data_IF_016906842505
#
_entry.id   IF_016906842505
#
_cell.length_a   1.000
_cell.length_b   1.000
_cell.length_c   1.000
_cell.angle_alpha   90.00
_cell.angle_beta   90.00
_cell.angle_gamma   90.00
#
_symmetry.space_group_name_H-M   'P 1'
#
loop_
_entity.id
_entity.type
_entity.pdbx_description
1 polymer ?
#
# COMPACT_ATOMS: atom_id res chain seq x y z
N UNK A 1 -24.20 1.66 26.70
CA UNK A 1 -23.69 0.73 25.07
C UNK A 1 -23.62 -0.42 25.60
N UNK A 2 -24.66 -1.34 25.08
CA UNK A 2 -24.32 -3.15 25.29
C UNK A 2 -22.84 -3.34 24.80
N UNK A 3 -22.34 -4.48 24.78
CA UNK A 3 -20.85 -5.22 24.49
C UNK A 3 -21.53 -5.71 23.00
N UNK A 4 -22.86 -5.98 22.45
CA UNK A 4 -23.30 -6.18 21.31
C UNK A 4 -22.75 -5.14 20.44
N UNK A 5 -23.28 -3.80 20.39
CA UNK A 5 -22.69 -2.36 19.65
C UNK A 5 -21.61 -1.99 19.61
N UNK A 6 -20.32 -2.60 20.91
CA UNK A 6 -18.94 -2.19 20.89
C UNK A 6 -18.00 -3.10 19.74
N UNK A 7 -18.69 -4.20 19.58
CA UNK A 7 -18.25 -5.57 18.76
C UNK A 7 -19.00 -4.89 17.17
N UNK A 8 -19.68 -4.37 17.23
CA UNK A 8 -20.24 -4.02 15.54
C UNK A 8 -19.43 -2.80 15.29
N UNK A 9 -19.21 -2.02 15.73
CA UNK A 9 -17.85 -1.12 15.74
C UNK A 9 -16.57 -1.19 15.10
N UNK A 10 -16.53 -2.98 15.42
CA UNK A 10 -14.93 -2.90 14.98
C UNK A 10 -15.27 -4.07 13.46
N UNK A 11 -16.37 -4.31 12.76
CA UNK A 11 -16.75 -4.83 11.90
C UNK A 11 -16.40 -4.68 10.62
N UNK A 12 -15.56 -3.41 10.55
CA UNK A 12 -15.15 -2.89 9.10
C UNK A 12 -13.72 -3.48 9.00
N UNK A 13 -13.08 -3.59 10.66
CA UNK A 13 -11.75 -4.74 10.09
C UNK A 13 -11.89 -5.87 9.61
N UNK A 14 -12.91 -6.87 9.12
CA UNK A 14 -12.85 -7.97 8.73
C UNK A 14 -12.74 -8.13 7.04
N UNK A 15 -12.66 -6.68 6.60
CA UNK A 15 -12.39 -6.45 5.58
C UNK A 15 -10.73 -6.41 5.11
N UNK A 16 -9.97 -6.50 6.02
CA UNK A 16 -8.79 -6.59 6.17
C UNK A 16 -8.30 -8.41 5.20
N UNK A 17 -9.34 -9.37 5.68
CA UNK A 17 -9.57 -10.44 4.88
C UNK A 17 -9.44 -10.38 3.34
N UNK A 18 -9.89 -9.13 2.72
CA UNK A 18 -9.40 -9.43 1.70
C UNK A 18 -8.44 -9.09 0.98
N UNK A 19 -6.86 -8.94 2.04
CA UNK A 19 -5.70 -9.13 1.99
C UNK A 19 -5.30 -10.39 1.34
N UNK A 20 -5.44 -11.34 2.42
CA UNK A 20 -4.69 -12.80 2.27
C UNK A 20 -6.01 -13.35 0.77
N UNK A 21 -7.35 -13.05 0.52
CA UNK A 21 -8.18 -13.61 -0.55
C UNK A 21 -7.24 -12.98 -1.74
N UNK A 22 -6.83 -11.78 -1.50
CA UNK A 22 -6.04 -11.33 -3.14
C UNK A 22 -4.92 -11.47 -3.37
N UNK A 23 -4.17 -12.33 -2.04
CA UNK A 23 -2.94 -12.96 -2.39
C UNK A 23 -2.77 -14.21 -2.86
N UNK A 24 -4.18 -15.11 -3.03
CA UNK A 24 -3.90 -16.30 -3.76
C UNK A 24 -3.95 -15.87 -5.35
N UNK A 25 -3.75 -15.06 -6.17
CA UNK A 25 -4.05 -14.53 -7.06
C UNK A 25 -2.03 -14.06 -7.03
N UNK A 26 -1.57 -14.04 -6.25
CA UNK A 26 -0.21 -13.46 -5.91
C UNK A 26 0.64 -15.03 -6.25
N UNK A 27 0.08 -15.98 -5.65
CA UNK A 27 0.77 -17.50 -5.26
C UNK A 27 0.40 -17.84 -7.03
N UNK A 28 -0.58 -17.89 -7.60
CA UNK A 28 -1.02 -18.52 -8.62
C UNK A 28 0.07 -17.78 -9.73
N UNK A 29 0.34 -16.58 -9.95
CA UNK A 29 1.11 -15.71 -11.31
C UNK A 29 2.51 -15.76 -10.39
N UNK A 30 3.07 -16.63 -9.49
CA UNK A 30 4.98 -16.42 -8.94
C UNK A 30 5.19 -17.25 -9.43
N UNK A 31 5.13 -17.76 -11.00
CA UNK A 31 5.95 -19.19 -11.51
C UNK A 31 6.44 -18.69 -12.61
N UNK A 32 6.79 -17.80 -13.48
CA UNK A 32 7.92 -17.15 -14.50
C UNK A 32 7.71 -18.49 -15.89
N UNK A 33 5.98 -18.95 -15.96
CA UNK A 33 5.83 -20.08 -17.13
C UNK A 33 6.04 -19.78 -18.63
N UNK A 34 6.34 -17.75 -18.80
CA UNK A 34 5.78 -17.68 -19.88
C UNK A 34 6.99 -16.58 -20.26
N UNK A 35 8.15 -16.74 -19.63
CA UNK A 35 9.41 -15.70 -19.28
C UNK A 35 8.95 -14.70 -18.86
N UNK A 36 9.65 -13.78 -18.50
CA UNK A 36 10.22 -12.54 -17.71
C UNK A 36 10.73 -11.54 -18.33
N UNK A 37 10.26 -9.88 -18.29
CA UNK A 37 10.96 -8.96 -18.81
C UNK A 37 12.03 -8.62 -17.39
N UNK A 38 12.58 -7.79 -17.92
CA UNK A 38 13.79 -7.60 -16.88
C UNK A 38 14.20 -5.82 -16.55
N UNK A 39 13.68 -5.58 -15.58
CA UNK A 39 13.76 -3.91 -15.69
C UNK A 39 14.83 -3.23 -15.08
N UNK A 40 15.86 -4.39 -14.63
CA UNK A 40 17.52 -3.70 -13.94
C UNK A 40 18.10 -2.66 -15.14
N UNK A 41 18.31 -1.76 -14.14
CA UNK A 41 19.16 -0.74 -15.13
C UNK A 41 20.49 -0.89 -14.47
N UNK A 42 21.50 0.68 -14.81
CA UNK A 42 22.66 0.67 -14.46
C UNK A 42 22.91 1.31 -12.34
N UNK A 43 21.61 1.94 -12.33
CA UNK A 43 21.48 2.36 -11.08
C UNK A 43 21.15 1.48 -9.95
N UNK A 44 20.66 0.27 -10.43
CA UNK A 44 20.51 -0.85 -9.49
C UNK A 44 21.47 -1.99 -9.43
N UNK A 45 22.65 -1.69 -10.04
CA UNK A 45 23.69 -2.26 -10.49
C UNK A 45 24.74 -1.57 -9.06
N UNK A 46 24.55 -0.27 -8.95
CA UNK A 46 25.15 0.69 -8.07
C UNK A 46 24.87 0.01 -6.34
N UNK A 47 23.20 -0.09 -6.09
CA UNK A 47 22.78 -0.60 -4.93
C UNK A 47 23.79 -1.71 -4.59
N UNK A 48 24.35 -2.08 -3.39
CA UNK A 48 25.15 -3.05 -3.00
C UNK A 48 23.84 -4.13 -2.02
N UNK A 49 24.61 -5.19 -2.33
CA UNK A 49 23.30 -6.29 -1.25
C UNK A 49 23.70 -6.23 -0.25
N UNK A 50 22.99 -6.40 0.75
CA UNK A 50 23.11 -6.10 2.18
C UNK A 50 21.90 -6.89 2.91
N UNK A 51 22.60 -8.38 3.30
CA UNK A 51 21.45 -9.24 3.94
C UNK A 51 20.75 -9.10 5.30
N UNK A 52 21.64 -8.11 6.38
CA UNK A 52 21.07 -7.81 7.39
C UNK A 52 19.37 -6.90 7.07
N UNK A 53 19.07 -6.41 6.14
CA UNK A 53 18.00 -5.88 5.35
C UNK A 53 16.77 -6.66 5.27
N UNK A 54 17.01 -7.89 4.90
CA UNK A 54 15.89 -9.07 5.50
C UNK A 54 15.28 -9.36 6.73
N UNK A 55 15.39 -8.64 7.86
CA UNK A 55 14.53 -8.00 8.67
C UNK A 55 13.86 -7.44 8.46
N UNK A 56 13.55 -5.86 8.07
CA UNK A 56 12.66 -4.83 7.72
C UNK A 56 11.89 -5.45 6.59
N UNK A 57 12.66 -6.26 5.47
CA UNK A 57 11.61 -6.85 4.53
C UNK A 57 10.93 -7.95 5.34
N UNK A 58 11.31 -8.65 6.05
CA UNK A 58 9.96 -9.94 6.83
C UNK A 58 8.83 -8.90 7.98
N UNK A 59 9.37 -7.58 8.51
CA UNK A 59 8.71 -7.00 9.53
C UNK A 59 7.66 -6.61 8.64
N UNK A 60 7.72 -6.58 7.13
CA UNK A 60 6.71 -5.76 6.07
C UNK A 60 5.13 -5.84 6.62
N UNK A 61 5.10 -7.09 6.37
CA UNK A 61 3.54 -7.60 6.75
C UNK A 61 2.77 -7.65 7.93
N UNK A 62 3.48 -7.88 9.24
CA UNK A 62 2.93 -6.94 10.44
C UNK A 62 2.92 -5.97 10.55
N UNK A 63 3.48 -5.19 10.19
CA UNK A 63 3.80 -3.59 10.17
C UNK A 63 2.67 -2.98 9.52
N UNK A 64 2.43 -3.34 7.81
CA UNK A 64 1.21 -2.81 7.47
C UNK A 64 0.05 -3.31 7.82
N UNK A 65 0.11 -4.54 8.88
CA UNK A 65 -1.61 -4.72 9.04
C UNK A 65 -1.98 -4.31 10.53
N UNK A 66 -0.72 -3.83 11.24
CA UNK A 66 -0.79 -3.00 12.56
C UNK A 66 -1.08 -1.39 12.23
N UNK A 67 -0.34 -1.01 11.12
CA UNK A 67 -0.68 0.17 10.86
C UNK A 67 -2.27 0.83 10.21
N UNK A 68 -2.90 -0.56 9.30
CA UNK A 68 -4.14 -0.59 8.45
C UNK A 68 -4.89 -0.17 10.35
N UNK A 69 -5.02 -1.12 11.42
CA UNK A 69 -5.53 -1.19 12.49
C UNK A 69 -5.20 0.15 13.09
N UNK A 70 -3.95 0.89 13.25
CA UNK A 70 -3.78 2.31 13.83
C UNK A 70 -4.53 2.99 12.95
N UNK A 71 -4.69 2.94 11.21
CA UNK A 71 -5.65 3.87 10.70
C UNK A 71 -6.90 3.78 11.22
N UNK A 72 -7.43 2.68 11.00
CA UNK A 72 -8.64 2.59 11.33
C UNK A 72 -9.42 2.87 12.55
N UNK A 73 -8.72 2.94 13.97
CA UNK A 73 -8.53 3.21 15.27
C UNK A 73 -8.72 4.92 14.96
N UNK A 74 -7.69 5.74 14.54
CA UNK A 74 -7.63 7.06 14.75
C UNK A 74 -8.76 7.71 13.50
N UNK A 75 -8.92 7.36 12.05
CA UNK A 75 -9.61 8.07 10.78
C UNK A 75 -10.30 7.01 10.34
N UNK A 76 -11.26 7.00 10.50
CA UNK A 76 -12.08 5.78 9.41
C UNK A 76 -12.64 6.29 8.41
N UNK A 77 -12.48 7.30 7.45
CA UNK A 77 -12.66 7.44 6.32
C UNK A 77 -11.18 7.49 5.78
N UNK A 78 -10.31 7.97 6.71
CA UNK A 78 -8.59 7.88 6.09
C UNK A 78 -8.31 5.96 5.85
N UNK A 79 -8.82 4.85 7.13
CA UNK A 79 -9.39 3.85 6.50
C UNK A 79 -9.74 2.79 5.55
N UNK A 80 -10.53 3.38 5.32
CA UNK A 80 -11.42 2.59 4.07
C UNK A 80 -10.59 3.54 2.58
N UNK A 81 -9.86 4.82 2.90
CA UNK A 81 -9.60 5.17 1.35
C UNK A 81 -8.16 4.19 1.42
N UNK A 82 -7.58 4.01 2.56
CA UNK A 82 -6.40 3.26 2.04
C UNK A 82 -6.29 2.00 1.82
N UNK A 83 -7.59 1.19 2.44
CA UNK A 83 -8.43 0.16 2.44
C UNK A 83 -8.62 -0.29 0.83
N UNK A 84 -9.43 0.07 0.04
CA UNK A 84 -9.99 0.32 -1.05
C UNK A 84 -8.61 0.62 -2.10
N UNK A 85 -7.78 1.80 -1.98
CA UNK A 85 -6.79 2.35 -2.39
C UNK A 85 -5.44 1.01 -2.76
N UNK A 86 -5.29 0.03 -1.42
CA UNK A 86 -4.33 -1.39 -1.86
C UNK A 86 -5.63 -2.31 -2.23
N UNK A 87 -6.61 -2.80 -1.80
CA UNK A 87 -7.31 -3.61 -2.82
C UNK A 87 -7.18 -3.37 -4.02
N UNK A 88 -7.37 -2.07 -4.63
CA UNK A 88 -7.42 -2.05 -5.91
C UNK A 88 -6.03 -1.80 -6.48
N UNK A 89 -4.83 -1.08 -5.77
CA UNK A 89 -3.43 -1.12 -6.15
C UNK A 89 -2.74 -2.65 -6.54
N UNK A 90 -3.19 -3.54 -5.68
CA UNK A 90 -3.19 -4.98 -5.63
C UNK A 90 -4.09 -5.83 -6.91
N UNK A 91 -5.01 -5.70 -7.23
CA UNK A 91 -5.53 -5.49 -8.63
C UNK A 91 -5.03 -5.76 -10.16
N UNK A 92 -4.37 -4.45 -9.84
CA UNK A 92 -3.48 -3.79 -11.51
C UNK A 92 -2.58 -4.38 -11.01
N UNK A 93 -2.10 -4.72 -10.29
CA UNK A 93 -0.35 -5.37 -9.94
C UNK A 93 -0.78 -6.87 -10.66
N UNK A 94 -1.91 -7.18 -10.05
CA UNK A 94 -2.08 -8.76 -10.52
C UNK A 94 -2.26 -8.96 -12.23
N UNK A 95 -3.00 -7.34 -12.54
CA UNK A 95 -3.42 -7.38 -13.73
C UNK A 95 -2.09 -6.91 -14.91
N UNK A 96 -1.47 -6.24 -14.06
CA UNK A 96 0.02 -5.86 -14.65
C UNK A 96 0.72 -7.64 -14.75
N UNK A 97 0.87 -8.75 -13.79
CA UNK A 97 1.80 -9.63 -13.38
C UNK A 97 1.08 -10.62 -14.75
N UNK A 98 -0.57 -10.95 -14.67
CA UNK A 98 -0.52 -11.97 -15.67
C UNK A 98 -0.45 -11.60 -16.93
N UNK A 99 -0.42 -10.07 -17.40
CA UNK A 99 0.63 -9.66 -19.18
C UNK A 99 1.98 -10.29 -19.02
N UNK A 100 2.40 -9.42 -17.99
CA UNK A 100 3.47 -8.74 -18.06
C UNK A 100 4.43 -8.78 -16.94
N UNK A 101 5.23 -10.16 -16.88
CA UNK A 101 5.65 -10.66 -15.94
C UNK A 101 7.07 -10.36 -16.00
N UNK A 102 7.91 -9.77 -14.70
CA UNK A 102 9.22 -9.32 -14.59
C UNK A 102 10.08 -10.26 -13.79
N UNK A 103 10.82 -10.34 -13.87
CA UNK A 103 12.25 -10.88 -12.99
C UNK A 103 13.31 -9.83 -12.19
N UNK A 104 13.87 -10.26 -11.14
CA UNK A 104 15.50 -9.77 -10.80
C UNK A 104 16.19 -10.71 -10.81
N UNK A 105 17.56 -10.38 -11.39
CA UNK A 105 18.79 -11.22 -10.86
C UNK A 105 18.71 -11.55 -8.98
N UNK A 106 18.95 -12.37 -8.60
CA UNK A 106 19.12 -13.03 -7.51
C UNK A 106 20.83 -12.65 -6.87
N UNK A 107 21.16 -12.11 -5.81
CA UNK A 107 22.60 -12.00 -5.28
C UNK A 107 23.14 -13.55 -5.09
N UNK A 108 24.03 -13.98 -5.39
CA UNK A 108 24.50 -15.15 -4.93
C UNK A 108 24.83 -15.06 -3.11
N UNK A 109 24.25 -15.36 -2.55
CA UNK A 109 24.25 -15.48 -0.72
C UNK A 109 25.32 -16.62 -0.08
N UNK A 110 26.64 -16.05 -0.43
CA UNK A 110 27.50 -16.91 0.24
C UNK A 110 28.10 -17.08 1.43
N UNK A 111 27.41 -16.21 2.39
CA UNK A 111 27.68 -15.88 3.90
C UNK A 111 26.88 -17.23 4.49
N UNK A 112 27.19 -17.44 5.46
CA UNK A 112 26.74 -18.25 6.43
C UNK A 112 25.80 -18.10 7.56
N UNK A 113 25.83 -16.21 8.16
CA UNK A 113 25.22 -15.77 8.66
C UNK A 113 23.47 -16.00 9.06
N UNK A 114 23.40 -15.44 10.48
CA UNK A 114 21.25 -15.51 10.15
C UNK A 114 20.90 -14.91 9.22
N UNK A 115 21.64 -13.87 8.90
CA UNK A 115 20.76 -12.63 7.88
C UNK A 115 20.60 -13.22 6.88
N UNK A 116 22.16 -14.18 6.36
CA UNK A 116 22.16 -14.56 4.86
C UNK A 116 20.87 -16.25 4.88
N UNK A 117 20.73 -16.73 5.75
CA UNK A 117 19.64 -17.61 6.51
C UNK A 117 18.53 -16.98 6.24
N UNK A 118 18.14 -16.01 6.56
CA UNK A 118 16.65 -15.52 6.24
C UNK A 118 16.82 -14.83 4.82
N UNK A 119 17.89 -14.42 4.10
CA UNK A 119 17.81 -13.38 2.16
C UNK A 119 17.17 -15.52 2.24
N UNK A 120 17.95 -16.33 1.96
CA UNK A 120 17.61 -17.54 1.58
C UNK A 120 16.17 -18.12 1.65
N UNK A 121 15.58 -17.82 2.87
CA UNK A 121 14.25 -18.19 3.13
C UNK A 121 13.81 -17.53 2.40
N UNK A 122 13.80 -16.19 2.29
CA UNK A 122 13.11 -14.73 1.25
C UNK A 122 12.69 -15.65 -0.37
N UNK A 123 14.15 -15.68 -0.55
CA UNK A 123 14.64 -15.95 -1.83
C UNK A 123 13.92 -17.55 -2.23
N UNK A 124 13.88 -18.83 -1.02
CA UNK A 124 13.11 -19.89 -1.26
C UNK A 124 11.32 -19.50 -1.60
N UNK A 125 11.19 -18.87 -0.36
CA UNK A 125 9.57 -18.62 -0.53
C UNK A 125 8.65 -17.76 -1.39
N UNK A 126 9.62 -16.84 -1.47
CA UNK A 126 9.17 -15.35 -2.27
C UNK A 126 9.74 -15.56 -4.44
N UNK A 127 9.26 -16.28 -5.10
CA UNK A 127 10.06 -16.34 -6.53
C UNK A 127 9.89 -14.93 -7.42
N UNK A 128 11.07 -14.43 -8.15
CA UNK A 128 11.03 -13.73 -8.61
C UNK A 128 10.51 -13.15 -9.91
N UNK A 129 8.89 -13.79 -10.09
CA UNK A 129 8.30 -13.37 -11.30
C UNK A 129 7.08 -12.59 -11.17
N UNK A 130 6.95 -11.82 -10.56
CA UNK A 130 6.07 -10.87 -10.06
C UNK A 130 6.64 -9.61 -9.57
N UNK A 131 7.54 -9.04 -10.19
CA UNK A 131 8.89 -7.83 -9.57
C UNK A 131 7.53 -6.40 -9.76
N UNK A 132 7.28 -6.58 -11.10
CA UNK A 132 6.60 -5.09 -11.49
C UNK A 132 5.40 -4.69 -11.21
N UNK A 133 4.76 -4.26 -10.47
CA UNK A 133 5.05 -3.11 -9.92
C UNK A 133 5.54 -3.96 -8.28
N UNK A 134 6.57 -3.30 -7.55
CA UNK A 134 6.41 -3.73 -6.17
C UNK A 134 5.15 -4.22 -5.10
N UNK A 135 4.36 -5.04 -4.89
CA UNK A 135 3.43 -4.65 -3.29
C UNK A 135 3.91 -4.22 -2.23
N UNK A 136 5.48 -4.89 -1.68
CA UNK A 136 6.23 -4.04 -0.77
C UNK A 136 6.19 -3.19 -1.20
N UNK A 137 6.49 -2.23 -1.72
CA UNK A 137 6.53 -0.64 -1.98
C UNK A 137 5.07 -0.30 -1.47
N UNK A 138 4.34 -1.02 -2.61
CA UNK A 138 2.77 0.13 -2.94
C UNK A 138 2.54 -0.14 -1.33
N UNK A 139 2.37 -1.17 -0.71
CA UNK A 139 1.70 -1.22 0.45
C UNK A 139 2.59 -0.38 1.48
N UNK A 140 3.58 -0.43 1.46
CA UNK A 140 4.40 0.97 2.44
C UNK A 140 4.37 2.03 2.15
N UNK A 141 4.62 3.00 1.03
CA UNK A 141 4.47 3.94 0.74
C UNK A 141 2.88 4.32 0.80
N UNK A 142 1.73 4.01 0.63
CA UNK A 142 0.71 3.44 0.84
C UNK A 142 0.34 3.86 2.17
N UNK A 143 1.12 3.43 3.14
CA UNK A 143 0.55 3.72 4.78
C UNK A 143 1.09 5.15 5.02
N UNK A 144 2.19 5.40 4.40
CA UNK A 144 2.92 6.70 4.87
C UNK A 144 1.54 7.79 4.07
N UNK A 145 0.82 7.53 3.00
CA UNK A 145 -0.24 8.32 2.55
C UNK A 145 -1.12 8.06 3.59
N UNK A 146 -1.90 6.90 3.91
CA UNK A 146 -2.80 6.70 5.00
C UNK A 146 -2.72 7.42 5.99
N UNK A 147 -1.60 7.11 6.78
CA UNK A 147 -1.41 8.50 8.14
C UNK A 147 -0.96 9.80 8.13
N UNK A 148 -0.61 10.47 7.34
CA UNK A 148 -1.00 11.49 6.55
C UNK A 148 -2.55 11.99 6.31
N UNK A 149 -3.06 11.47 5.72
CA UNK A 149 -4.61 11.31 5.63
C UNK A 149 -5.61 10.93 6.40
N UNK A 150 -4.61 10.44 7.46
CA UNK A 150 -5.95 10.75 8.92
C UNK A 150 -5.34 11.92 9.53
N UNK A 151 -4.29 12.71 9.74
CA UNK A 151 -4.51 13.57 10.26
C UNK A 151 -4.46 13.53 11.76
N UNK A 152 -4.76 13.00 12.20
CA UNK A 152 -5.04 12.14 13.56
C UNK A 152 -3.81 11.46 14.80
N UNK A 153 -2.82 11.49 13.68
CA UNK A 153 -1.58 10.74 14.01
C UNK A 153 -0.23 12.03 15.06
N UNK A 154 0.06 11.94 16.11
CA UNK A 154 1.33 12.55 16.91
C UNK A 154 2.68 12.64 15.69
N UNK A 155 3.66 13.80 15.63
CA UNK A 155 4.23 13.90 15.10
C UNK A 155 5.87 12.79 15.22
N UNK A 156 5.70 12.18 16.30
CA UNK A 156 6.45 11.02 16.43
C UNK A 156 6.06 9.98 15.81
N UNK A 157 4.78 9.41 15.59
CA UNK A 157 4.44 8.28 15.20
C UNK A 157 4.66 8.34 13.80
N UNK A 158 4.43 9.49 13.17
CA UNK A 158 4.24 9.64 11.75
C UNK A 158 5.68 9.49 10.92
N UNK A 159 6.42 10.19 11.72
CA UNK A 159 8.27 9.79 11.58
C UNK A 159 8.68 8.78 11.39
N UNK A 160 8.11 7.77 12.51
CA UNK A 160 8.74 6.81 12.76
C UNK A 160 7.93 5.35 11.76
N UNK A 161 6.97 6.05 11.54
CA UNK A 161 6.06 4.87 10.19
C UNK A 161 6.42 5.69 9.14
N UNK A 162 6.84 6.91 8.97
CA UNK A 162 7.45 7.16 7.15
C UNK A 162 8.92 6.68 7.53
N UNK A 163 9.97 6.57 8.30
CA UNK A 163 10.80 5.92 8.15
C UNK A 163 10.82 4.56 8.32
N UNK A 164 9.90 4.07 8.83
CA UNK A 164 10.02 2.31 8.39
C UNK A 164 9.56 1.72 7.73
N UNK A 165 8.62 2.74 6.73
CA UNK A 165 8.19 2.28 5.43
C UNK A 165 8.98 2.23 4.57
N UNK A 166 10.05 3.34 4.67
CA UNK A 166 10.66 3.93 3.52
C UNK A 166 12.62 2.82 3.61
N UNK A 167 12.39 2.30 4.90
CA UNK A 167 13.32 1.22 5.30
C UNK A 167 12.74 -0.09 4.61
N UNK A 168 11.95 -0.46 4.75
CA UNK A 168 10.93 -1.85 3.76
C UNK A 168 11.70 -1.64 2.74
N UNK A 169 11.16 -0.42 1.56
CA UNK A 169 11.37 0.02 0.90
C UNK A 169 13.02 -0.24 0.21
N UNK A 170 13.71 0.40 0.98
CA UNK A 170 14.85 0.25 0.63
C UNK A 170 15.93 -1.23 1.11
N UNK A 171 14.93 -2.00 2.08
CA UNK A 171 15.03 -3.47 2.05
C UNK A 171 14.94 -4.30 0.78
N UNK A 172 13.75 -3.80 0.14
CA UNK A 172 13.65 -4.47 -1.23
C UNK A 172 14.97 -4.90 -2.11
N UNK A 173 15.63 -3.06 -2.22
CA UNK A 173 16.86 -3.11 -3.53
C UNK A 173 17.46 -3.62 -2.56
N UNK A 174 17.55 -3.34 -1.51
CA UNK A 174 19.05 -4.31 -0.59
C UNK A 174 19.19 -5.42 -0.72
N UNK A 175 18.44 -6.12 -0.82
CA UNK A 175 18.44 -7.62 -0.59
C UNK A 175 18.15 -8.14 -2.08
N UNK A 176 18.48 -7.40 -3.16
CA UNK A 176 18.23 -7.56 -4.68
C UNK A 176 16.57 -8.47 -5.04
N UNK A 177 15.44 -7.93 -3.97
CA UNK A 177 14.47 -8.22 -3.97
C UNK A 177 13.61 -7.93 -5.91
N UNK A 178 13.69 -6.04 -5.40
CA UNK A 178 13.22 -5.79 -6.60
C UNK A 178 14.06 -4.78 -6.96
N UNK A 179 13.48 -4.13 -8.33
CA UNK A 179 14.50 -2.92 -8.93
C UNK A 179 13.76 -1.49 -8.92
N UNK A 180 14.63 -0.99 -8.98
CA UNK A 180 13.81 1.01 -8.67
C UNK A 180 12.82 1.20 -9.68
N UNK A 181 12.90 0.55 -10.55
CA UNK A 181 11.47 0.47 -11.60
C UNK A 181 10.32 -0.03 -11.07
N UNK A 182 10.50 -1.19 -10.21
CA UNK A 182 9.51 -1.75 -9.46
C UNK A 182 8.46 -0.73 -8.58
N UNK A 183 9.89 -0.26 -7.31
CA UNK A 183 9.31 0.80 -6.36
C UNK A 183 8.98 2.07 -7.08
N UNK A 184 9.40 2.46 -7.93
CA UNK A 184 8.69 3.75 -9.06
C UNK A 184 7.46 3.21 -9.46
N UNK A 185 7.28 2.44 -10.47
CA UNK A 185 5.96 1.92 -10.63
C UNK A 185 5.00 1.89 -9.40
N UNK A 186 5.13 1.44 -8.21
CA UNK A 186 4.38 1.52 -7.09
C UNK A 186 4.09 2.52 -6.65
N UNK A 187 4.85 3.64 -6.56
CA UNK A 187 4.76 4.87 -5.94
C UNK A 187 4.06 5.83 -6.99
N UNK A 188 4.38 5.51 -7.87
CA UNK A 188 3.52 6.13 -8.76
C UNK A 188 1.56 5.90 -9.01
N UNK A 189 1.47 4.23 -9.00
CA UNK A 189 0.30 3.94 -9.33
C UNK A 189 -0.40 4.48 -7.67
N UNK A 190 -0.16 4.35 -6.54
CA UNK A 190 -0.19 4.71 -4.73
C UNK A 190 -0.52 6.28 -5.36
N UNK A 191 0.45 7.10 -6.05
CA UNK A 191 -0.16 8.72 -6.60
C UNK A 191 -0.94 8.66 -7.38
N UNK A 192 -1.62 7.65 -8.08
CA UNK A 192 -2.80 7.62 -8.76
C UNK A 192 -3.99 7.92 -8.61
N UNK A 193 -4.20 6.12 -7.65
CA UNK A 193 -5.25 5.93 -7.29
C UNK A 193 -5.68 6.23 -5.95
N UNK A 194 -4.50 6.94 -5.36
CA UNK A 194 -4.99 7.43 -3.89
C UNK A 194 -5.85 8.90 -3.71
N UNK A 195 -5.51 9.61 -4.07
CA UNK A 195 -6.16 10.92 -4.64
C UNK A 195 -8.09 10.54 -5.42
N UNK A 196 -7.81 9.11 -6.18
CA UNK A 196 -9.28 9.32 -6.60
C UNK A 196 -10.27 8.31 -5.90
N UNK A 197 -9.17 7.36 -5.05
CA UNK A 197 -10.21 6.78 -3.75
C UNK A 197 -10.75 7.92 -2.50
N UNK A 198 -9.74 9.10 -2.63
CA UNK A 198 -9.74 10.07 -1.73
C UNK A 198 -11.38 10.60 -1.95
N UNK A 199 -11.15 11.14 -3.35
CA UNK A 199 -12.73 11.75 -3.87
C UNK A 199 -13.77 10.55 -3.31
N UNK A 200 -13.98 9.73 -3.90
CA UNK A 200 -14.79 8.83 -4.03
C UNK A 200 -15.51 8.57 -2.49
N UNK A 201 -14.41 8.01 -1.54
CA UNK A 201 -15.15 7.79 0.00
C UNK A 201 -15.66 9.37 0.32
N UNK A 202 -15.05 10.51 -0.21
CA UNK A 202 -15.75 11.68 0.46
C UNK A 202 -17.30 11.89 -0.50
N UNK A 203 -17.49 11.57 -1.46
CA UNK A 203 -18.42 11.40 -2.39
C UNK A 203 -19.63 10.94 -1.52
N UNK A 204 -19.04 9.48 -1.29
CA UNK A 204 -20.02 8.66 -0.20
C UNK A 204 -20.29 8.70 1.05
N UNK A 205 -19.26 9.09 2.15
CA UNK A 205 -19.56 9.90 3.12
C UNK A 205 -20.21 10.97 3.16
N UNK A 206 -20.39 12.01 2.20
CA UNK A 206 -21.50 13.16 1.96
C UNK A 206 -22.75 12.71 1.73
N UNK A 207 -23.27 11.84 0.39
CA UNK A 207 -24.05 11.25 -0.01
C UNK A 207 -25.35 10.48 1.29
N UNK A 208 -24.31 9.55 2.31
CA UNK A 208 -24.91 8.93 3.52
C UNK A 208 -24.95 10.31 4.79
N UNK A 209 -24.14 11.39 4.38
CA UNK A 209 -24.87 12.27 5.41
C UNK A 209 -26.22 13.13 5.30
N UNK A 210 -26.14 13.59 3.85
CA UNK A 210 -27.11 13.79 3.44
C UNK A 210 -28.27 13.10 3.38
N UNK A 211 -28.63 11.79 2.95
CA UNK A 211 -29.50 10.96 3.13
C UNK A 211 -29.89 10.71 4.66
N UNK A 212 -29.29 10.86 5.42
CA UNK A 212 -29.23 10.49 6.90
C UNK A 212 -30.32 11.59 7.58
N UNK A 213 -29.80 13.04 6.81
CA UNK A 213 -30.04 14.28 7.57
C UNK A 213 -31.71 14.36 6.40
N UNK A 214 -31.93 13.99 5.83
CA UNK A 214 -33.41 14.18 5.02
C UNK A 214 -33.00 15.58 4.22
N UNK A 215 -32.24 16.01 3.49
CA UNK A 215 -31.75 17.87 3.00
C UNK A 215 -31.45 16.85 1.55
N UNK A 216 -32.09 17.39 0.50
CA UNK A 216 -31.45 16.90 -0.77
C UNK A 216 -30.53 18.59 -0.70
N UNK A 217 -29.63 17.72 -1.66
CA UNK A 217 -27.92 18.32 -1.91
C UNK A 217 -28.30 19.41 -3.04
N UNK A 218 -29.25 20.52 -3.30
CA UNK A 218 -29.31 21.54 -4.12
C UNK A 218 -29.20 22.56 -3.14
N UNK A 219 -28.60 23.17 -2.20
CA UNK A 219 -28.65 24.91 -2.30
C UNK A 219 -27.15 25.23 -1.30
N UNK A 220 -25.96 24.50 -2.51
CA UNK A 220 -24.52 25.80 -2.44
C UNK A 220 -24.11 25.99 -3.53
N UNK A 221 -24.13 26.41 -4.73
CA UNK A 221 -23.66 27.13 -5.94
C UNK A 221 -24.74 28.22 -6.26
N UNK A 222 -25.82 29.32 -5.32
CA UNK A 222 -26.55 30.04 -5.97
C UNK A 222 -26.10 30.98 -4.92
N UNK A 223 -25.01 31.43 -4.19
CA UNK A 223 -25.09 32.74 -3.45
C UNK A 223 -23.87 33.81 -3.56
N UNK A 224 -23.32 33.80 -4.25
CA UNK A 224 -22.01 34.34 -5.06
C UNK A 224 -22.56 35.21 -6.27
N UNK A 225 -23.63 35.27 -6.27
CA UNK A 225 -23.74 36.15 -7.88
C UNK A 225 -25.00 36.96 -7.21
N UNK A 226 -25.01 37.81 -6.50
CA UNK A 226 -26.22 39.16 -6.05
C UNK A 226 -25.60 40.10 -5.19
N UNK A 227 -24.79 41.27 -5.65
CA UNK A 227 -24.65 42.68 -5.24
C UNK A 227 -23.44 42.61 -6.02
N UNK A 228 -23.70 43.50 -7.21
CA UNK A 228 -23.66 44.73 -7.78
C UNK A 228 -24.52 45.82 -7.60
N UNK A 229 -24.59 46.83 -7.56
CA UNK A 229 -25.47 48.09 -7.95
C UNK A 229 -26.05 48.08 -6.65
N UNK A 230 -26.26 49.26 -6.23
CA UNK A 230 -26.68 50.74 -5.97
C UNK A 230 -26.10 51.55 -5.10
N UNK A 231 -25.91 53.33 -5.71
CA UNK A 231 -25.67 54.52 -4.96
C UNK A 231 -24.02 54.48 -5.10
#
# INVERSE_FOLDING_TARGET
MTMKNKLAAYRPLLWLLAIPVLNVFYALLNHGKNGAGNLVTDLDNIIPFEAAFAVPYLLWYPFVFLMLVAIFLKNRKAYYQTLITLCAGLIVSYAIYAVFQTTVPRALVTGDGAFDSLVRFIYATDQPYNCFPSIHVLTSYLIIKGVSASGNFGRFTRIAAGVFSWTIIASTLLIKQHVILDAAGSIFLVELLFPVFGLLTGIFARRRSEAASGLPGKMALKSSASTKISA
#
